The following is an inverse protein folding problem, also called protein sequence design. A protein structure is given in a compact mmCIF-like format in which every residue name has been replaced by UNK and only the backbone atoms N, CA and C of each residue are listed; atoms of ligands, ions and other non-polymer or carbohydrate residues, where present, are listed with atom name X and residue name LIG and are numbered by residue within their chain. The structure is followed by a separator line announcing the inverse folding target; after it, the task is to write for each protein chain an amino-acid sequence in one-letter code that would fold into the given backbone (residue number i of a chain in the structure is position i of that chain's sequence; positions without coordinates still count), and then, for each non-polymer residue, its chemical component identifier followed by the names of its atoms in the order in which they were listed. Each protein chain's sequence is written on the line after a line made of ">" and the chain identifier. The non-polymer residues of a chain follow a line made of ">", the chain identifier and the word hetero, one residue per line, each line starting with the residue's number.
data_IF_595862694143
#
_entry.id   IF_595862694143
#
_cell.length_a   1.000
_cell.length_b   1.000
_cell.length_c   1.000
_cell.angle_alpha   90.00
_cell.angle_beta   90.00
_cell.angle_gamma   90.00
#
_symmetry.space_group_name_H-M   'P 1'
#
loop_
_entity.id
_entity.type
_entity.pdbx_description
1 polymer ?
#
# COMPACT_ATOMS: atom_id res chain seq x y z
N UNK A 1 -6.86 -4.23 22.08
CA UNK A 1 -6.72 -3.25 21.14
C UNK A 1 -6.41 -4.13 20.20
N UNK A 2 -7.41 -3.82 19.16
CA UNK A 2 -7.45 -4.68 17.93
C UNK A 2 -6.20 -4.27 16.96
N UNK A 3 -5.58 -4.72 16.76
CA UNK A 3 -4.85 -4.35 14.97
C UNK A 3 -5.04 -5.20 13.66
N UNK A 4 -5.50 -4.44 12.90
CA UNK A 4 -6.44 -4.19 11.42
C UNK A 4 -5.16 -4.56 10.50
N UNK A 5 -5.02 -5.67 10.17
CA UNK A 5 -4.58 -5.99 8.90
C UNK A 5 -5.08 -5.35 7.50
N UNK A 6 -4.52 -5.21 6.72
CA UNK A 6 -4.93 -4.77 5.21
C UNK A 6 -3.75 -5.27 4.19
N UNK A 7 -4.58 -6.10 3.44
CA UNK A 7 -4.04 -6.76 2.12
C UNK A 7 -3.94 -5.79 1.02
N UNK A 8 -2.53 -5.81 0.31
CA UNK A 8 -2.51 -4.98 -0.88
C UNK A 8 -3.51 -5.67 -2.01
N UNK A 9 -4.07 -6.60 -1.76
CA UNK A 9 -5.39 -7.02 -3.11
C UNK A 9 -6.26 -6.29 -2.83
N UNK A 10 -6.75 -6.16 -1.28
CA UNK A 10 -7.72 -5.22 -0.68
C UNK A 10 -7.78 -3.96 -1.23
N UNK A 11 -6.23 -3.21 -1.00
CA UNK A 11 -6.55 -1.76 -1.15
C UNK A 11 -6.85 -1.60 -2.88
N UNK A 12 -6.11 -2.60 -3.88
CA UNK A 12 -5.99 -2.45 -5.38
C UNK A 12 -8.02 -2.72 -5.62
N UNK A 13 -8.81 -3.43 -5.20
CA UNK A 13 -10.10 -4.05 -5.33
C UNK A 13 -10.84 -3.05 -5.05
N UNK A 14 -10.36 -2.25 -4.15
CA UNK A 14 -11.54 -0.91 -3.32
C UNK A 14 -10.80 0.25 -3.85
N UNK A 15 -9.80 0.04 -4.77
CA UNK A 15 -9.57 1.31 -5.43
C UNK A 15 -9.27 0.99 -6.95
N UNK A 16 -10.11 0.55 -7.62
CA UNK A 16 -9.85 0.69 -9.10
C UNK A 16 -9.39 1.81 -9.93
N UNK A 17 -10.01 2.98 -8.97
CA UNK A 17 -9.07 4.54 -9.89
C UNK A 17 -7.41 4.05 -9.56
N UNK A 18 -7.05 3.04 -9.21
CA UNK A 18 -5.57 3.44 -9.03
C UNK A 18 -5.07 2.94 -10.28
N UNK A 19 -4.02 3.20 -11.15
CA UNK A 19 -3.66 2.61 -12.09
C UNK A 19 -1.99 2.92 -12.57
N UNK A 20 -1.63 2.92 -11.62
CA UNK A 20 -0.18 3.42 -11.57
C UNK A 20 0.59 2.99 -10.24
N UNK A 21 2.14 2.27 -10.15
CA UNK A 21 2.46 2.36 -8.72
C UNK A 21 2.39 3.10 -7.81
N UNK A 22 2.89 4.47 -8.90
CA UNK A 22 3.10 5.79 -7.47
C UNK A 22 1.46 6.15 -6.78
N UNK A 23 0.68 5.70 -7.80
CA UNK A 23 -1.05 6.03 -7.01
C UNK A 23 -0.98 5.17 -6.41
N UNK A 24 -0.46 3.94 -6.14
CA UNK A 24 -0.87 2.85 -5.17
C UNK A 24 -0.02 3.59 -3.97
N UNK A 25 1.15 3.59 -3.95
CA UNK A 25 2.12 4.59 -2.77
C UNK A 25 1.48 5.84 -2.14
N UNK A 26 0.63 6.17 -2.99
CA UNK A 26 0.35 7.36 -2.41
C UNK A 26 -1.21 7.12 -1.70
N UNK A 27 -1.85 6.12 -2.09
CA UNK A 27 -3.06 5.74 -1.43
C UNK A 27 -2.54 4.80 -0.01
N UNK A 28 -1.21 3.73 -0.28
CA UNK A 28 -0.89 3.51 1.19
C UNK A 28 -0.42 4.59 2.55
N UNK A 29 0.54 5.43 1.76
CA UNK A 29 0.49 6.39 2.73
C UNK A 29 -0.72 7.47 3.47
N UNK A 30 -1.80 7.31 2.87
CA UNK A 30 -2.92 8.16 3.43
C UNK A 30 -2.92 6.92 4.29
N UNK A 31 -3.21 5.62 3.88
CA UNK A 31 -4.31 4.77 5.02
C UNK A 31 -3.51 4.53 6.16
N UNK A 32 -1.84 4.90 5.65
CA UNK A 32 -1.05 4.69 6.94
C UNK A 32 -0.91 5.51 7.99
N UNK A 33 -2.12 7.09 7.65
CA UNK A 33 -2.10 7.83 8.74
C UNK A 33 -2.95 7.24 9.89
N UNK A 34 -3.25 5.79 9.90
CA UNK A 34 -3.95 5.47 10.66
C UNK A 34 -3.65 4.37 11.59
N UNK A 35 -3.93 4.59 12.94
CA UNK A 35 -2.90 3.78 13.87
C UNK A 35 -2.96 2.36 13.85
N UNK A 36 -2.56 1.41 14.66
CA UNK A 36 -2.61 0.02 14.50
C UNK A 36 -2.92 -0.61 13.18
N UNK A 37 -2.29 -0.37 12.28
CA UNK A 37 -2.48 -1.05 10.80
C UNK A 37 -1.33 -1.98 10.26
N UNK A 38 -1.39 -3.03 9.82
CA UNK A 38 -0.48 -3.44 9.31
C UNK A 38 -0.95 -3.59 8.08
N UNK A 39 0.28 -3.90 7.67
CA UNK A 39 0.27 -3.94 5.52
C UNK A 39 0.98 -5.43 5.25
N UNK A 40 -0.20 -6.22 5.00
CA UNK A 40 0.47 -7.43 4.46
C UNK A 40 0.62 -7.72 2.71
N UNK A 41 1.68 -8.35 1.96
CA UNK A 41 1.99 -8.38 0.89
C UNK A 41 1.58 -9.42 -0.08
N UNK A 42 0.06 -9.53 0.03
CA UNK A 42 -0.41 -11.14 -0.76
C UNK A 42 -0.28 -11.18 -1.76
N UNK A 43 -0.48 -10.20 -2.63
CA UNK A 43 -0.14 -9.94 -4.12
C UNK A 43 1.30 -8.85 -4.39
N UNK A 44 1.49 -9.17 -5.30
CA UNK A 44 2.37 -8.31 -6.51
C UNK A 44 1.34 -7.38 -7.49
N UNK A 45 1.77 -5.89 -6.79
CA UNK A 45 1.31 -5.40 -7.76
C UNK A 45 1.42 -5.48 -8.48
N UNK A 46 0.74 -5.31 -10.08
CA UNK A 46 0.97 -5.34 -11.60
C UNK A 46 0.57 -4.25 -12.65
N UNK A 47 1.29 -2.70 -11.91
CA UNK A 47 1.39 -1.51 -12.82
C UNK A 47 2.04 -1.99 -13.85
N UNK A 48 2.26 -0.82 -14.93
CA UNK A 48 3.69 -0.45 -15.62
C UNK A 48 4.74 -0.28 -14.89
N UNK A 49 4.81 0.62 -14.63
CA UNK A 49 5.79 1.43 -13.36
C UNK A 49 6.16 0.25 -11.78
N UNK A 50 5.29 -0.97 -11.80
CA UNK A 50 5.74 -1.17 -10.56
C UNK A 50 7.16 -1.93 -10.31
N UNK A 51 7.87 -1.31 -9.54
CA UNK A 51 9.62 -1.60 -9.39
C UNK A 51 9.60 -3.04 -8.83
N UNK A 52 11.18 -3.09 -9.45
CA UNK A 52 11.78 -4.62 -8.77
C UNK A 52 11.41 -4.58 -7.09
N UNK A 53 11.72 -3.46 -6.46
CA UNK A 53 11.80 -3.42 -4.76
C UNK A 53 10.42 -2.63 -4.72
N UNK A 54 9.35 -3.33 -5.55
CA UNK A 54 8.32 -2.75 -5.08
C UNK A 54 7.94 -3.04 -3.12
N UNK A 55 8.10 -4.07 -2.93
CA UNK A 55 8.06 -4.15 -1.59
C UNK A 55 8.48 -3.23 -0.41
N UNK A 56 9.95 -2.87 -1.05
CA UNK A 56 10.54 -1.97 -0.01
C UNK A 56 10.00 -0.49 -0.02
N UNK A 57 9.58 -0.23 -1.59
CA UNK A 57 8.55 1.27 -1.48
C UNK A 57 7.56 1.39 -0.42
N UNK A 58 6.37 0.28 -0.87
CA UNK A 58 5.47 0.05 0.06
C UNK A 58 5.55 0.08 1.35
N UNK A 59 6.50 -0.69 1.95
CA UNK A 59 6.85 -0.53 3.42
C UNK A 59 6.96 0.78 3.60
N UNK A 60 8.39 1.18 3.03
CA UNK A 60 8.56 2.62 3.37
C UNK A 60 7.58 3.71 3.66
N UNK A 61 6.30 3.41 2.14
CA UNK A 61 5.42 4.86 2.42
C UNK A 61 4.27 4.05 3.34
N UNK A 62 4.17 3.00 3.71
CA UNK A 62 3.68 2.57 4.81
C UNK A 62 4.38 2.90 6.73
N UNK A 63 5.19 2.84 6.61
CA UNK A 63 6.16 3.08 7.47
C UNK A 63 6.13 4.59 7.83
N UNK A 64 6.70 5.35 6.61
CA UNK A 64 7.04 6.76 6.59
C UNK A 64 5.87 7.42 6.99
N UNK A 65 4.61 6.91 6.94
CA UNK A 65 3.11 7.80 6.48
C UNK A 65 2.75 9.06 5.98
N UNK A 66 2.44 9.92 5.60
CA UNK A 66 1.72 11.03 4.83
C UNK A 66 2.98 11.87 5.72
N UNK A 67 3.73 12.54 4.74
CA UNK A 67 4.61 13.65 4.98
C UNK A 67 4.57 15.14 4.47
#
# INVERSE_FOLDING_TARGET
>A
MKTIQILISDIIIQHPEINSFEELLNTVRHIASEDMLFLEFDVKPDYRDTPRDWQWQLEGAFVGGPR
#
